data_IF_206824849199
#
_entry.id   IF_206824849199
#
_cell.length_a   1.000
_cell.length_b   1.000
_cell.length_c   1.000
_cell.angle_alpha   90.00
_cell.angle_beta   90.00
_cell.angle_gamma   90.00
#
_symmetry.space_group_name_H-M   'P 1'
#
loop_
_entity.id
_entity.type
_entity.pdbx_description
1 polymer ?
#
# COMPACT_ATOMS: atom_id res chain seq x y z
N UNK A 1 52.10 -43.40 -4.33
CA UNK A 1 52.56 -42.23 -3.45
C UNK A 1 51.33 -41.76 -3.38
N UNK A 2 50.96 -41.15 -4.29
CA UNK A 2 49.75 -40.45 -4.18
C UNK A 2 48.30 -40.87 -4.69
N UNK A 3 48.25 -42.00 -4.73
CA UNK A 3 46.69 -42.83 -4.75
C UNK A 3 47.01 -43.20 -2.81
N UNK A 4 47.77 -43.21 -1.97
CA UNK A 4 47.10 -43.74 -0.55
C UNK A 4 46.67 -42.27 -0.16
N UNK A 5 47.35 -41.02 -0.55
CA UNK A 5 47.13 -39.36 -0.32
C UNK A 5 45.40 -39.29 -0.71
N UNK A 6 45.01 -39.59 -1.12
CA UNK A 6 43.32 -39.91 -1.99
C UNK A 6 42.38 -40.28 -1.43
N UNK A 7 43.02 -41.49 -0.69
CA UNK A 7 42.34 -42.93 0.04
C UNK A 7 42.33 -42.09 0.97
N UNK A 8 43.30 -41.59 1.99
CA UNK A 8 43.83 -40.95 3.24
C UNK A 8 42.64 -39.69 3.22
N UNK A 9 42.64 -38.92 2.27
CA UNK A 9 41.40 -37.87 2.29
C UNK A 9 40.09 -37.74 2.03
N UNK A 10 39.97 -39.60 0.91
CA UNK A 10 37.88 -39.47 1.02
C UNK A 10 37.97 -40.19 2.10
N UNK A 11 38.48 -41.01 2.77
CA UNK A 11 38.34 -41.67 4.39
C UNK A 11 37.92 -40.56 5.41
N UNK A 12 38.93 -39.53 5.56
CA UNK A 12 38.92 -38.33 6.24
C UNK A 12 37.34 -37.30 6.23
N UNK A 13 37.37 -37.18 4.81
CA UNK A 13 36.33 -36.49 4.40
C UNK A 13 35.06 -37.32 4.51
N UNK A 14 35.14 -38.62 4.71
CA UNK A 14 33.50 -39.52 5.13
C UNK A 14 33.10 -39.14 5.87
N UNK A 15 34.22 -39.45 7.00
CA UNK A 15 33.99 -39.59 8.68
C UNK A 15 33.28 -38.04 9.58
N UNK A 16 34.20 -37.09 8.53
CA UNK A 16 33.46 -35.60 9.09
C UNK A 16 32.56 -35.70 8.11
N UNK A 17 31.91 -35.83 6.52
CA UNK A 17 30.87 -35.79 6.44
C UNK A 17 29.61 -36.39 6.95
N UNK A 18 30.12 -37.67 7.70
CA UNK A 18 29.41 -38.65 8.59
C UNK A 18 28.78 -37.62 9.90
N UNK A 19 29.68 -37.46 10.19
CA UNK A 19 29.76 -36.32 11.64
C UNK A 19 29.06 -35.18 11.53
N UNK A 20 29.08 -34.64 10.46
CA UNK A 20 28.13 -33.37 10.41
C UNK A 20 26.84 -33.65 9.39
N UNK A 21 26.19 -34.16 9.06
CA UNK A 21 25.24 -34.87 8.78
C UNK A 21 24.43 -35.23 9.89
N UNK A 22 24.80 -36.26 10.50
CA UNK A 22 24.57 -36.53 11.81
C UNK A 22 23.90 -35.38 12.92
N UNK A 23 24.55 -34.25 12.93
CA UNK A 23 24.64 -33.40 13.73
C UNK A 23 23.00 -32.44 12.68
N UNK A 24 23.19 -31.98 11.43
CA UNK A 24 22.21 -31.65 10.76
C UNK A 24 21.00 -32.56 10.42
N UNK A 25 20.55 -33.54 11.34
CA UNK A 25 19.26 -34.08 12.05
C UNK A 25 18.00 -32.55 11.17
N UNK A 26 17.84 -32.49 9.69
CA UNK A 26 16.40 -31.31 9.33
C UNK A 26 15.62 -32.45 9.71
N UNK A 27 15.40 -31.93 10.75
CA UNK A 27 13.40 -33.03 11.47
C UNK A 27 12.31 -32.71 10.76
N UNK A 28 11.45 -33.60 10.05
CA UNK A 28 10.71 -33.68 9.43
C UNK A 28 9.90 -32.76 9.86
N UNK A 29 9.33 -32.67 11.32
CA UNK A 29 9.13 -31.80 12.16
C UNK A 29 8.69 -30.28 11.98
N UNK A 30 10.39 -30.14 11.86
CA UNK A 30 10.85 -28.76 11.73
C UNK A 30 9.82 -28.02 10.27
N UNK A 31 10.00 -28.90 8.80
CA UNK A 31 9.50 -28.35 7.77
C UNK A 31 8.24 -28.36 8.13
N UNK A 32 7.78 -29.54 8.69
CA UNK A 32 5.55 -29.54 8.44
C UNK A 32 5.38 -28.56 9.40
N UNK A 33 6.00 -27.74 10.22
CA UNK A 33 5.79 -26.59 11.69
C UNK A 33 6.29 -25.49 10.27
N UNK A 34 7.24 -25.48 9.53
CA UNK A 34 7.34 -23.91 9.13
C UNK A 34 5.91 -24.44 7.93
N UNK A 35 5.52 -24.86 7.02
CA UNK A 35 4.73 -25.01 6.21
C UNK A 35 3.37 -24.87 6.55
N UNK A 36 2.80 -25.29 8.20
CA UNK A 36 1.75 -24.95 8.82
C UNK A 36 2.29 -23.18 8.89
N UNK A 37 2.88 -23.05 9.47
CA UNK A 37 3.38 -21.70 10.14
C UNK A 37 2.91 -20.95 8.70
N UNK A 38 3.03 -21.16 7.43
CA UNK A 38 3.01 -20.35 6.02
C UNK A 38 1.61 -20.62 5.45
N UNK A 39 1.31 -21.50 5.60
CA UNK A 39 -0.19 -21.94 5.27
C UNK A 39 -1.25 -20.70 6.26
N UNK A 40 -0.89 -20.87 7.76
CA UNK A 40 -1.29 -19.93 8.80
C UNK A 40 -1.34 -18.84 8.31
N UNK A 41 -0.36 -17.84 8.22
CA UNK A 41 -0.41 -16.96 7.72
C UNK A 41 -0.75 -16.38 6.39
N UNK A 42 -0.80 -17.10 5.75
CA UNK A 42 -1.54 -16.93 4.11
C UNK A 42 -2.79 -17.11 4.28
N UNK A 43 -3.58 -18.10 5.13
CA UNK A 43 -4.82 -17.81 5.40
C UNK A 43 -5.56 -16.59 6.15
N UNK A 44 -4.72 -16.00 7.11
CA UNK A 44 -5.03 -15.07 8.01
C UNK A 44 -4.95 -13.58 7.12
N UNK A 45 -4.14 -13.59 5.79
CA UNK A 45 -4.09 -12.71 4.70
C UNK A 45 -5.07 -12.53 4.38
N UNK A 46 -5.60 -13.57 4.00
CA UNK A 46 -6.99 -13.97 2.85
C UNK A 46 -8.21 -13.70 3.58
N UNK A 47 -8.14 -14.01 5.33
CA UNK A 47 -9.49 -13.50 6.07
C UNK A 47 -9.50 -11.92 6.05
N UNK A 48 -8.02 -11.33 6.26
CA UNK A 48 -8.37 -10.15 6.77
C UNK A 48 -8.61 -9.30 5.28
N UNK A 49 -8.29 -9.16 3.76
CA UNK A 49 -8.42 -9.29 2.77
C UNK A 49 -9.96 -9.16 2.87
N UNK A 50 -10.65 -10.48 3.17
CA UNK A 50 -12.01 -10.75 2.75
C UNK A 50 -12.66 -9.82 4.34
N UNK A 51 -12.72 -9.19 5.06
CA UNK A 51 -12.84 -8.41 5.96
C UNK A 51 -13.09 -6.84 5.64
N UNK A 52 -11.81 -7.00 4.72
CA UNK A 52 -11.91 -5.22 4.67
C UNK A 52 -12.46 -4.77 3.83
N UNK A 53 -12.76 -6.10 2.73
CA UNK A 53 -13.83 -5.74 1.37
C UNK A 53 -15.11 -6.01 1.90
N UNK A 54 -15.42 -6.80 2.78
CA UNK A 54 -17.16 -6.59 3.27
C UNK A 54 -17.01 -5.31 3.90
N UNK A 55 -16.40 -4.57 4.82
CA UNK A 55 -16.65 -3.44 5.09
C UNK A 55 -16.54 -2.73 4.35
N UNK A 56 -15.80 -2.25 3.40
CA UNK A 56 -15.91 -1.54 2.20
C UNK A 56 -17.14 -1.43 1.53
N UNK A 57 -18.13 -2.90 1.30
CA UNK A 57 -19.01 -2.94 0.44
C UNK A 57 -20.11 -2.87 1.72
N UNK A 58 -20.06 -2.80 2.48
CA UNK A 58 -21.12 -2.14 3.70
C UNK A 58 -21.26 -0.57 4.04
N UNK A 59 -19.92 -0.04 3.96
CA UNK A 59 -19.93 1.42 3.93
C UNK A 59 -20.16 1.89 3.00
N UNK A 60 -19.88 1.37 1.32
CA UNK A 60 -20.63 1.38 -0.32
C UNK A 60 -22.04 1.53 0.17
N UNK A 61 -22.75 0.57 0.49
CA UNK A 61 -24.18 0.67 0.60
C UNK A 61 -24.65 1.52 1.55
N UNK A 62 -23.97 1.58 3.43
CA UNK A 62 -24.75 2.95 3.66
C UNK A 62 -24.56 4.59 3.36
N UNK A 63 -23.31 4.82 2.31
CA UNK A 63 -23.15 5.82 1.73
C UNK A 63 -24.14 6.38 0.90
N UNK A 64 -24.45 4.88 -0.27
CA UNK A 64 -25.58 5.31 -1.22
C UNK A 64 -27.01 5.57 -0.32
N UNK A 65 -27.43 4.40 1.02
CA UNK A 65 -28.19 5.19 1.28
C UNK A 65 -28.86 6.61 1.94
N UNK A 66 -27.34 6.90 2.45
CA UNK A 66 -27.12 8.81 2.85
C UNK A 66 -27.88 9.44 1.56
N UNK A 67 -26.98 9.17 0.46
CA UNK A 67 -26.84 10.19 -0.92
C UNK A 67 -28.75 9.75 -1.20
N UNK A 68 -29.04 8.60 -1.41
CA UNK A 68 -30.92 8.48 -1.70
C UNK A 68 -31.32 9.56 -0.49
N UNK A 69 -31.16 9.40 0.65
CA UNK A 69 -32.07 10.07 1.93
C UNK A 69 -31.49 11.59 1.83
N UNK A 70 -30.42 12.04 0.86
CA UNK A 70 -30.30 13.49 0.73
C UNK A 70 -31.13 14.15 -0.38
N UNK A 71 -31.23 13.55 -1.49
CA UNK A 71 -31.76 13.57 -2.63
C UNK A 71 -33.21 13.52 -2.39
N UNK A 72 -33.52 12.76 -1.28
CA UNK A 72 -35.25 12.83 -0.70
C UNK A 72 -35.78 13.90 -0.24
N UNK A 73 -34.62 14.78 0.21
CA UNK A 73 -34.77 15.80 1.19
C UNK A 73 -34.76 17.04 -0.15
N UNK A 74 -33.69 17.04 -0.67
CA UNK A 74 -33.57 17.79 -2.15
C UNK A 74 -34.87 18.19 -2.47
N UNK A 75 -35.53 17.07 -3.13
CA UNK A 75 -36.73 17.12 -3.89
C UNK A 75 -37.43 17.67 -3.36
N UNK A 76 -37.85 17.39 -1.77
CA UNK A 76 -38.58 17.73 -1.06
C UNK A 76 -38.67 19.63 -0.85
N UNK A 77 -37.57 20.25 -0.83
CA UNK A 77 -37.20 21.42 -1.02
C UNK A 77 -37.83 21.89 -2.57
N UNK A 78 -37.38 21.37 -3.11
CA UNK A 78 -37.52 21.78 -4.65
C UNK A 78 -39.55 21.84 -4.62
N UNK A 79 -39.91 20.67 -4.43
CA UNK A 79 -41.20 20.77 -4.48
C UNK A 79 -42.03 21.68 -3.68
N UNK A 80 -41.47 21.82 -2.31
CA UNK A 80 -42.18 23.27 -1.30
C UNK A 80 -41.92 24.59 -2.05
N UNK A 81 -40.76 24.28 -2.47
CA UNK A 81 -39.84 26.16 -2.65
C UNK A 81 -41.47 26.33 -4.35
N UNK A 82 -41.70 25.14 -5.11
CA UNK A 82 -42.57 25.50 -6.30
C UNK A 82 -43.87 25.46 -5.46
N UNK A 83 -44.48 25.01 -4.50
CA UNK A 83 -45.96 25.01 -3.58
C UNK A 83 -46.17 26.62 -3.22
N UNK A 84 -45.03 26.96 -2.62
CA UNK A 84 -45.16 28.10 -1.36
C UNK A 84 -44.71 29.59 -2.04
N UNK A 85 -43.83 29.60 -3.00
CA UNK A 85 -43.40 30.24 -4.15
C UNK A 85 -44.33 30.97 -5.32
N UNK A 86 -45.28 32.28 -5.37
CA UNK A 86 -45.61 32.37 -6.34
C UNK A 86 -44.13 32.55 -7.65
N UNK A 87 -45.09 32.10 -8.91
CA UNK A 87 -44.34 31.48 -10.04
C UNK A 87 -43.55 32.28 -10.40
N UNK A 88 -42.85 33.48 -10.49
CA UNK A 88 -41.99 34.07 -10.74
C UNK A 88 -40.38 34.10 -10.07
N UNK A 89 -40.34 33.90 -8.47
CA UNK A 89 -39.48 33.87 -7.55
C UNK A 89 -38.84 32.29 -7.52
N UNK A 90 -40.16 31.25 -7.63
CA UNK A 90 -39.99 29.77 -7.99
C UNK A 90 -38.33 29.54 -9.10
N UNK A 91 -38.98 29.98 -9.98
CA UNK A 91 -38.23 29.40 -11.32
C UNK A 91 -37.20 30.30 -11.77
N UNK A 92 -36.29 31.12 -10.44
CA UNK A 92 -35.19 31.76 -10.25
C UNK A 92 -34.40 30.87 -8.86
N UNK A 93 -34.80 30.27 -8.16
CA UNK A 93 -34.62 29.90 -6.99
C UNK A 93 -33.92 28.33 -7.41
N UNK A 94 -34.92 27.29 -8.22
CA UNK A 94 -34.80 25.95 -8.76
C UNK A 94 -33.43 26.34 -9.64
N UNK A 95 -32.46 25.82 -9.51
CA UNK A 95 -31.41 25.42 -10.47
C UNK A 95 -32.31 24.34 -12.08
N UNK A 96 -31.97 25.29 -13.01
CA UNK A 96 -33.08 25.14 -14.05
C UNK A 96 -32.49 23.99 -14.67
N UNK A 97 -32.88 22.29 -14.52
CA UNK A 97 -32.53 21.34 -14.52
C UNK A 97 -31.27 20.80 -14.90
N UNK A 98 -30.44 21.66 -15.89
CA UNK A 98 -29.00 21.69 -16.29
C UNK A 98 -28.34 21.48 -15.74
N UNK A 99 -28.48 21.88 -14.39
CA UNK A 99 -27.02 22.31 -13.15
C UNK A 99 -27.33 21.49 -12.02
N UNK A 100 -28.01 20.32 -12.49
CA UNK A 100 -28.31 18.75 -11.69
C UNK A 100 -27.25 17.99 -11.89
N UNK A 101 -26.28 18.39 -10.83
CA UNK A 101 -24.73 17.73 -10.62
C UNK A 101 -24.75 16.14 -10.68
N UNK A 102 -26.18 14.86 -11.09
CA UNK A 102 -26.66 14.45 -10.50
C UNK A 102 -27.05 13.38 -11.98
N UNK A 103 -26.55 14.44 -12.90
CA UNK A 103 -27.08 13.65 -14.75
C UNK A 103 -26.40 12.58 -14.37
N UNK A 104 -26.77 11.66 -14.71
CA UNK A 104 -25.52 10.02 -15.13
C UNK A 104 -25.08 10.51 -16.45
N UNK A 105 -23.33 11.13 -16.66
CA UNK A 105 -23.03 11.24 -17.53
C UNK A 105 -22.69 9.83 -17.95
N UNK A 106 -23.34 9.50 -19.20
CA UNK A 106 -22.69 8.80 -20.13
C UNK A 106 -21.73 9.76 -20.67
N UNK A 107 -20.66 9.74 -20.05
CA UNK A 107 -19.49 10.44 -20.88
C UNK A 107 -18.61 9.86 -22.20
N UNK A 108 -18.67 10.54 -23.15
CA UNK A 108 -18.14 9.76 -24.05
C UNK A 108 -17.05 9.39 -24.09
N UNK A 109 -16.46 7.98 -24.10
CA UNK A 109 -15.29 7.54 -23.92
C UNK A 109 -13.99 8.46 -24.69
N UNK A 110 -13.75 9.17 -24.20
CA UNK A 110 -12.28 10.59 -24.42
C UNK A 110 -11.61 10.05 -23.18
N UNK A 111 -10.41 9.38 -23.40
CA UNK A 111 -9.51 8.96 -21.83
C UNK A 111 -8.50 10.08 -21.66
N UNK A 112 -9.27 10.23 -19.93
CA UNK A 112 -8.38 11.10 -19.06
C UNK A 112 -8.53 9.73 -18.30
N UNK A 113 -7.00 8.35 -18.26
CA UNK A 113 -7.16 7.56 -16.71
C UNK A 113 -6.98 8.30 -15.67
N UNK A 114 -8.21 8.15 -14.76
CA UNK A 114 -8.17 8.11 -13.50
C UNK A 114 -6.91 7.81 -12.97
N UNK A 115 -5.81 8.80 -12.74
CA UNK A 115 -4.43 7.74 -12.39
C UNK A 115 -4.41 7.93 -11.17
N UNK A 116 -4.43 6.56 -10.51
CA UNK A 116 -4.82 6.60 -8.54
C UNK A 116 -3.53 7.77 -8.20
N UNK A 117 -3.80 8.00 -7.37
CA UNK A 117 -3.24 9.22 -6.41
C UNK A 117 -1.48 8.92 -6.73
N UNK A 118 -0.60 9.62 -7.06
CA UNK A 118 0.72 9.47 -7.44
C UNK A 118 1.58 8.97 -6.14
N UNK A 119 1.00 9.38 -4.74
CA UNK A 119 1.18 8.94 -3.25
C UNK A 119 1.62 7.22 -3.36
N UNK A 120 1.74 6.32 -4.26
CA UNK A 120 1.95 5.05 -4.84
C UNK A 120 3.68 5.20 -5.25
N UNK A 121 3.82 5.43 -5.59
CA UNK A 121 5.00 5.16 -7.01
C UNK A 121 6.41 4.41 -6.10
N UNK A 122 6.54 3.66 -6.58
CA UNK A 122 7.65 2.67 -6.48
C UNK A 122 8.99 3.63 -6.61
N UNK A 123 9.71 2.74 -5.94
CA UNK A 123 11.31 3.59 -6.23
C UNK A 123 11.56 3.46 -7.50
N UNK A 124 11.74 3.92 -8.55
CA UNK A 124 12.81 4.47 -9.84
C UNK A 124 13.89 3.89 -9.92
N UNK A 125 14.86 3.33 -9.40
CA UNK A 125 15.84 2.73 -9.16
C UNK A 125 16.10 2.34 -7.55
N UNK A 126 16.92 0.85 -7.59
CA UNK A 126 17.61 0.57 -6.51
C UNK A 126 17.98 1.57 -5.50
N UNK A 127 18.81 2.33 -5.37
CA UNK A 127 19.24 3.91 -4.60
C UNK A 127 18.49 4.07 -4.23
N UNK A 128 17.75 4.91 -4.98
CA UNK A 128 16.20 5.72 -4.81
C UNK A 128 16.03 5.61 -3.30
N UNK A 129 16.17 6.57 -1.86
CA UNK A 129 15.63 6.46 -1.40
C UNK A 129 14.06 7.37 -1.15
N UNK A 130 13.48 5.99 -0.47
CA UNK A 130 11.85 6.60 -0.67
C UNK A 130 11.42 7.66 -0.16
N UNK A 131 9.96 8.13 -0.67
CA UNK A 131 9.38 9.31 -0.08
C UNK A 131 9.19 9.06 1.65
N UNK A 132 9.18 7.76 2.27
CA UNK A 132 8.71 7.71 3.60
C UNK A 132 10.36 7.33 4.28
N UNK A 133 11.56 6.82 3.35
CA UNK A 133 12.63 6.84 4.43
C UNK A 133 13.46 7.77 5.42
N UNK A 134 13.14 7.83 6.59
CA UNK A 134 13.59 8.51 7.33
C UNK A 134 15.29 9.90 6.77
N UNK A 135 15.71 9.34 6.49
CA UNK A 135 16.55 10.12 5.23
C UNK A 135 16.46 10.81 4.11
N UNK A 136 14.61 10.96 3.98
CA UNK A 136 14.31 11.49 2.62
C UNK A 136 14.73 13.60 2.39
N UNK A 137 15.23 13.76 1.98
CA UNK A 137 15.52 15.12 1.83
C UNK A 137 16.69 15.71 2.99
N UNK A 138 17.82 14.80 3.27
CA UNK A 138 18.41 15.00 4.25
C UNK A 138 19.62 15.35 3.23
N UNK A 139 20.72 15.66 3.06
CA UNK A 139 22.23 15.76 2.64
C UNK A 139 22.93 15.25 3.76
N UNK A 140 23.40 14.41 3.13
CA UNK A 140 24.60 13.75 4.32
C UNK A 140 26.00 14.72 4.57
N UNK A 141 25.57 15.13 5.80
CA UNK A 141 26.76 15.93 5.81
C UNK A 141 28.48 15.29 5.46
N UNK A 142 28.77 16.50 5.16
CA UNK A 142 30.49 15.72 4.44
C UNK A 142 30.93 15.44 5.97
N UNK A 143 32.00 14.57 6.65
CA UNK A 143 32.40 14.82 7.69
C UNK A 143 33.55 16.06 7.83
N UNK A 144 33.06 17.31 8.77
CA UNK A 144 34.49 17.98 8.57
C UNK A 144 35.44 17.57 9.86
N UNK A 145 36.75 17.40 8.84
CA UNK A 145 37.55 16.88 9.39
C UNK A 145 38.15 18.10 10.24
N UNK A 146 38.34 17.86 11.23
CA UNK A 146 38.91 18.87 12.56
C UNK A 146 40.35 19.34 12.49
N UNK A 147 40.85 20.02 11.04
CA UNK A 147 41.85 20.04 11.32
C UNK A 147 41.95 21.85 10.78
N UNK A 148 41.47 22.97 10.51
CA UNK A 148 41.30 24.28 10.24
C UNK A 148 40.34 25.29 11.16
N UNK A 149 40.93 24.99 12.23
CA UNK A 149 40.35 25.83 13.45
C UNK A 149 41.43 26.62 13.86
N UNK A 150 43.13 26.68 13.27
CA UNK A 150 44.38 27.25 14.15
C UNK A 150 44.72 28.22 13.11
N UNK A 151 43.99 29.16 12.78
CA UNK A 151 44.47 30.57 11.91
C UNK A 151 43.53 31.33 12.18
N UNK A 152 42.71 31.86 12.85
CA UNK A 152 41.87 32.89 13.08
C UNK A 152 41.65 34.18 14.32
N UNK A 153 43.15 33.78 15.10
CA UNK A 153 43.34 34.20 16.00
C UNK A 153 44.73 35.23 15.94
N UNK A 154 44.89 35.64 15.11
CA UNK A 154 45.96 36.79 14.78
C UNK A 154 46.05 37.77 13.87
N UNK A 155 44.82 38.69 14.24
CA UNK A 155 45.19 40.45 13.46
C UNK A 155 44.00 41.18 13.50
#
# INVERSE_FOLDING_TARGET
MIWLISIGAFALGTVIGLLIAGRLEVSPSKVKHLEEQIRKLKDSHSEYRDSVSDHFSMTAELVQHMTESYRDVYQHLASGAQDLCPGEVASKLLPAESDAVFETANIPEEASPLAPPRDYAAKQSPDQKGALSEDFGLDKSVPVNDEDITQSQSK
#
